data_IF_913263128557
#
_entry.id   IF_913263128557
#
_cell.length_a   1.000
_cell.length_b   1.000
_cell.length_c   1.000
_cell.angle_alpha   90.00
_cell.angle_beta   90.00
_cell.angle_gamma   90.00
#
_symmetry.space_group_name_H-M   'P 1'
#
loop_
_entity.id
_entity.type
_entity.pdbx_description
1 polymer ?
#
# COMPACT_ATOMS: atom_id res chain seq x y z
N UNK A 1 12.47 4.35 15.25
CA UNK A 1 12.51 4.98 14.62
C UNK A 1 13.57 5.04 13.49
N UNK A 2 13.72 4.49 12.52
CA UNK A 2 14.21 4.43 11.19
C UNK A 2 15.93 5.22 11.23
N UNK A 3 15.42 6.34 11.62
CA UNK A 3 17.01 7.58 11.75
C UNK A 3 17.78 7.75 12.63
N UNK A 4 17.46 6.62 13.59
CA UNK A 4 17.95 6.23 15.12
C UNK A 4 18.69 5.11 14.71
N UNK A 5 18.86 4.08 13.35
CA UNK A 5 19.80 3.29 13.64
C UNK A 5 20.86 3.75 11.92
N UNK A 6 21.61 3.84 12.05
CA UNK A 6 22.68 4.26 11.28
C UNK A 6 23.14 2.71 10.25
N UNK A 7 23.46 1.59 11.40
CA UNK A 7 23.23 0.41 10.42
C UNK A 7 22.71 -0.28 9.70
N UNK A 8 21.50 0.70 9.54
CA UNK A 8 20.34 0.45 8.27
C UNK A 8 20.90 0.88 6.91
N UNK A 9 21.62 2.50 7.28
CA UNK A 9 22.42 3.14 6.36
C UNK A 9 23.42 2.45 5.97
N UNK A 10 24.06 1.68 6.53
CA UNK A 10 25.65 1.19 6.40
C UNK A 10 25.37 -0.60 5.65
N UNK A 11 23.80 -1.10 5.79
CA UNK A 11 23.36 -2.48 4.97
C UNK A 11 22.90 -2.27 3.72
N UNK A 12 22.41 -0.92 3.74
CA UNK A 12 22.03 -0.48 2.39
C UNK A 12 22.79 0.18 1.26
N UNK A 13 24.00 0.36 1.96
CA UNK A 13 25.39 0.47 1.49
C UNK A 13 26.13 -0.70 0.92
N UNK A 14 25.76 -1.91 1.68
CA UNK A 14 26.28 -2.55 0.99
C UNK A 14 25.74 -3.62 -0.04
N UNK A 15 24.30 -3.76 -0.12
CA UNK A 15 23.17 -3.71 -0.90
C UNK A 15 23.14 -3.49 -1.76
N UNK A 16 23.49 -2.16 -1.80
CA UNK A 16 23.81 -1.11 -3.71
C UNK A 16 24.63 -2.23 -4.16
N UNK A 17 25.30 -2.74 -3.87
CA UNK A 17 26.45 -3.65 -4.83
C UNK A 17 25.75 -4.71 -5.22
N UNK A 18 24.32 -5.49 -5.20
CA UNK A 18 23.50 -6.78 -5.24
C UNK A 18 22.42 -6.43 -5.96
N UNK A 19 22.21 -5.10 -6.52
CA UNK A 19 21.62 -4.84 -7.32
C UNK A 19 21.95 -3.85 -8.44
N UNK A 20 21.63 -4.01 -9.76
CA UNK A 20 21.70 -3.11 -10.43
C UNK A 20 20.57 -1.84 -10.91
N UNK A 21 20.83 -0.90 -11.84
CA UNK A 21 20.40 0.19 -11.97
C UNK A 21 19.16 -0.26 -12.75
N UNK A 22 19.55 -0.65 -13.78
CA UNK A 22 18.32 -1.55 -14.57
C UNK A 22 17.84 -2.79 -13.72
N UNK A 23 17.69 -3.19 -12.90
CA UNK A 23 17.11 -4.20 -11.82
C UNK A 23 16.00 -3.41 -11.27
N UNK A 24 16.34 -1.81 -10.62
CA UNK A 24 15.56 -0.96 -9.97
C UNK A 24 14.22 -0.28 -10.71
N UNK A 25 14.95 0.22 -12.17
CA UNK A 25 13.90 0.61 -12.93
C UNK A 25 13.20 -0.35 -13.57
N UNK A 26 13.40 -1.60 -13.45
CA UNK A 26 12.43 -3.11 -14.07
C UNK A 26 11.41 -2.62 -13.13
N UNK A 27 11.30 -2.49 -11.58
CA UNK A 27 10.22 -2.38 -10.73
C UNK A 27 9.04 -1.93 -10.89
N UNK A 28 7.94 -2.70 -11.27
CA UNK A 28 6.88 -2.53 -11.50
C UNK A 28 6.23 -0.84 -10.50
N UNK A 29 5.97 -1.56 -9.50
CA UNK A 29 5.98 -0.49 -8.29
C UNK A 29 6.71 0.90 -8.35
N UNK A 30 8.18 0.70 -8.83
CA UNK A 30 8.92 1.74 -8.67
C UNK A 30 8.44 2.70 -10.08
N UNK A 31 8.26 1.90 -11.15
CA UNK A 31 7.84 2.94 -12.40
C UNK A 31 6.38 3.34 -12.64
N UNK A 32 5.97 3.17 -11.57
CA UNK A 32 4.20 3.47 -11.49
C UNK A 32 4.10 4.64 -10.75
N UNK A 33 4.79 4.37 -9.32
CA UNK A 33 5.62 6.04 -8.65
C UNK A 33 6.08 6.95 -9.41
N UNK A 34 7.25 6.71 -10.19
CA UNK A 34 8.12 7.46 -11.18
C UNK A 34 6.90 8.13 -11.79
N UNK A 35 6.00 7.52 -12.77
CA UNK A 35 4.92 7.80 -13.45
C UNK A 35 3.73 8.97 -12.17
N UNK A 36 3.29 8.48 -11.56
CA UNK A 36 2.41 9.08 -10.76
C UNK A 36 3.50 10.52 -9.96
N UNK A 37 4.25 10.59 -10.43
CA UNK A 37 4.97 12.02 -9.39
C UNK A 37 5.69 12.82 -10.60
N UNK A 38 5.75 12.46 -11.81
CA UNK A 38 6.22 13.18 -13.12
C UNK A 38 7.69 13.40 -13.36
N UNK A 39 8.50 12.58 -12.76
CA UNK A 39 9.88 12.75 -12.60
C UNK A 39 10.88 12.22 -13.91
N UNK A 40 10.11 11.96 -14.47
CA UNK A 40 10.55 11.64 -16.46
C UNK A 40 11.61 10.91 -16.23
N UNK A 41 12.93 11.58 -16.50
CA UNK A 41 14.67 10.67 -16.82
C UNK A 41 14.88 11.24 -15.54
N UNK A 42 14.57 12.93 -14.49
CA UNK A 42 15.45 13.40 -13.64
C UNK A 42 14.86 12.53 -12.10
N UNK A 43 15.16 11.38 -11.64
CA UNK A 43 14.33 11.08 -10.75
C UNK A 43 15.63 11.08 -9.70
N UNK A 44 15.49 11.46 -8.72
CA UNK A 44 16.00 11.24 -6.77
C UNK A 44 17.11 9.80 -6.67
N UNK A 45 17.96 10.16 -7.32
CA UNK A 45 18.77 8.69 -6.33
C UNK A 45 18.62 7.86 -5.41
N UNK A 46 17.94 8.94 -4.28
CA UNK A 46 17.66 8.24 -2.96
C UNK A 46 16.19 7.35 -3.07
N UNK A 47 15.54 7.76 -4.35
CA UNK A 47 14.65 7.65 -4.78
C UNK A 47 14.32 6.61 -5.08
N UNK A 48 15.12 6.29 -6.50
CA UNK A 48 15.69 5.41 -7.24
C UNK A 48 15.68 3.70 -6.64
N UNK A 49 16.75 3.98 -5.23
CA UNK A 49 17.49 3.41 -4.29
C UNK A 49 16.53 2.96 -3.28
N UNK A 50 15.45 3.74 -2.80
CA UNK A 50 14.36 3.18 -1.89
C UNK A 50 14.06 1.58 -1.70
N UNK A 51 14.17 0.89 -2.89
CA UNK A 51 13.60 -0.71 -2.48
C UNK A 51 14.63 -1.12 -1.55
N UNK A 52 16.04 -1.03 -1.61
CA UNK A 52 17.31 -1.44 -1.57
C UNK A 52 17.27 -1.23 0.17
N UNK A 53 17.22 0.57 0.58
CA UNK A 53 17.00 0.58 2.00
C UNK A 53 16.05 -0.01 2.52
N UNK A 54 14.80 -0.14 1.81
CA UNK A 54 13.76 -1.35 2.95
C UNK A 54 14.50 -2.68 2.52
N UNK A 55 14.77 -3.19 1.80
CA UNK A 55 15.74 -4.35 1.50
C UNK A 55 16.29 -4.82 2.72
N UNK A 56 16.85 -3.35 3.14
CA UNK A 56 18.12 -3.69 4.33
C UNK A 56 17.34 -3.66 5.80
N UNK A 57 15.88 -2.40 5.49
CA UNK A 57 15.66 -2.38 7.08
C UNK A 57 14.81 -4.04 7.28
N UNK A 58 14.21 -4.46 6.15
CA UNK A 58 13.52 -6.26 6.27
C UNK A 58 14.69 -7.13 6.54
N UNK A 59 16.05 -7.13 6.26
CA UNK A 59 16.77 -8.39 6.44
C UNK A 59 17.77 -7.62 7.32
N UNK A 60 17.92 -6.76 8.34
CA UNK A 60 18.32 -6.04 9.39
C UNK A 60 17.80 -6.99 10.40
N UNK A 61 16.72 -6.48 10.26
CA UNK A 61 15.22 -7.40 11.55
C UNK A 61 15.08 -9.01 11.16
N UNK A 62 15.51 -9.18 10.14
CA UNK A 62 15.13 -10.93 9.70
C UNK A 62 14.00 -11.34 9.63
N UNK A 63 12.89 -10.23 9.08
CA UNK A 63 11.77 -10.49 8.97
C UNK A 63 11.81 -11.81 8.31
N UNK A 64 10.88 -12.08 8.45
CA UNK A 64 9.89 -13.46 8.04
C UNK A 64 8.46 -13.74 6.80
N UNK A 65 7.85 -12.57 7.80
CA UNK A 65 6.75 -12.62 7.36
C UNK A 65 6.25 -10.85 6.93
N UNK A 66 5.82 -9.81 6.24
CA UNK A 66 6.31 -8.78 5.97
C UNK A 66 4.84 -8.29 5.33
N UNK A 67 3.76 -7.74 6.03
CA UNK A 67 2.33 -6.73 6.10
C UNK A 67 2.97 -6.24 4.84
N UNK A 68 1.62 -6.59 3.55
CA UNK A 68 2.47 -5.35 2.30
C UNK A 68 1.06 -5.27 1.44
N UNK A 69 0.17 -4.58 0.95
CA UNK A 69 -0.41 -3.85 -0.39
C UNK A 69 0.09 -4.97 -1.29
N UNK A 70 -0.78 -5.89 -2.42
CA UNK A 70 -0.43 -6.31 -3.75
C UNK A 70 0.59 -5.34 -4.49
N UNK A 71 0.46 -3.98 -4.35
CA UNK A 71 1.17 -3.28 -5.39
C UNK A 71 2.80 -3.11 -4.81
N UNK A 72 2.94 -3.67 -3.54
CA UNK A 72 4.09 -3.76 -3.27
C UNK A 72 4.69 -5.26 -3.16
N UNK A 73 4.40 -6.02 -3.51
CA UNK A 73 5.03 -7.89 -3.56
C UNK A 73 6.24 -7.53 -4.45
N UNK A 74 5.90 -6.99 -5.05
CA UNK A 74 7.41 -6.32 -6.03
C UNK A 74 8.59 -6.19 -5.36
N UNK A 75 8.56 -5.79 -4.43
CA UNK A 75 9.48 -4.61 -3.76
C UNK A 75 9.79 -5.64 -2.69
N UNK A 76 9.23 -6.80 -1.98
CA UNK A 76 9.40 -8.13 -1.19
C UNK A 76 10.43 -9.14 -2.41
N UNK A 77 9.51 -9.42 -3.59
CA UNK A 77 10.57 -9.90 -4.31
C UNK A 77 12.13 -9.47 -4.65
N UNK A 78 12.05 -8.23 -4.67
CA UNK A 78 13.58 -7.45 -4.90
C UNK A 78 14.48 -7.51 -3.32
N UNK A 79 13.66 -7.48 -2.38
CA UNK A 79 14.43 -7.68 -1.42
C UNK A 79 14.91 -9.14 -1.30
N UNK A 80 14.24 -10.17 -1.78
CA UNK A 80 14.47 -11.71 -1.58
C UNK A 80 15.48 -11.91 -2.41
N UNK A 81 15.52 -11.24 -4.02
CA UNK A 81 16.42 -11.56 -4.71
C UNK A 81 18.05 -10.67 -4.00
N UNK A 82 18.45 -9.98 -3.56
CA UNK A 82 19.07 -9.11 -2.55
C UNK A 82 19.93 -10.18 -1.87
N UNK A 83 18.73 -11.08 -0.75
CA UNK A 83 19.04 -12.05 0.25
C UNK A 83 19.64 -12.78 -0.38
N UNK A 84 18.85 -13.59 -1.44
CA UNK A 84 19.17 -14.48 -2.29
C UNK A 84 20.56 -14.67 -2.52
N UNK A 85 20.86 -13.50 -3.31
CA UNK A 85 22.68 -13.07 -3.65
C UNK A 85 23.91 -12.67 -2.86
N UNK A 86 23.27 -12.53 -1.53
CA UNK A 86 24.28 -12.24 -0.52
C UNK A 86 24.53 -13.49 -0.08
N UNK A 87 23.42 -14.64 0.42
CA UNK A 87 23.30 -16.10 1.05
C UNK A 87 24.49 -16.94 -0.27
N UNK A 88 24.14 -16.81 -1.63
CA UNK A 88 25.36 -17.42 -2.35
C UNK A 88 26.50 -16.64 -2.52
N UNK A 89 26.48 -15.56 -1.87
CA UNK A 89 28.51 -15.05 -2.13
C UNK A 89 28.76 -15.52 -0.81
N UNK A 90 28.28 -15.93 0.18
CA UNK A 90 28.61 -16.37 1.60
C UNK A 90 28.80 -17.98 1.45
N UNK A 91 27.93 -18.60 0.29
CA UNK A 91 28.18 -20.07 0.45
C UNK A 91 27.24 -20.63 1.43
N UNK A 92 26.38 -19.83 2.43
CA UNK A 92 25.47 -20.76 3.66
C UNK A 92 23.58 -19.39 3.65
N UNK A 93 23.07 -19.78 3.75
CA UNK A 93 21.68 -18.93 4.13
C UNK A 93 22.11 -18.00 5.41
N UNK A 94 23.59 -16.74 5.96
CA UNK A 94 23.01 -15.83 6.64
C UNK A 94 21.76 -14.99 6.76
N UNK A 95 20.69 -14.58 5.65
CA UNK A 95 19.70 -13.91 6.13
C UNK A 95 18.69 -14.93 5.38
N UNK A 96 17.25 -14.99 6.13
CA UNK A 96 16.42 -15.46 5.59
C UNK A 96 15.28 -14.78 4.72
N UNK A 97 14.90 -15.32 3.87
CA UNK A 97 13.55 -14.70 2.54
C UNK A 97 12.58 -14.16 3.37
N UNK A 98 11.76 -13.20 2.68
CA UNK A 98 10.57 -12.81 3.45
C UNK A 98 9.48 -13.18 2.77
N UNK A 99 8.36 -13.73 3.41
CA UNK A 99 6.90 -13.76 2.63
C UNK A 99 6.34 -12.45 2.67
N UNK A 100 5.50 -11.65 1.91
CA UNK A 100 4.61 -10.68 1.76
C UNK A 100 3.18 -11.35 2.23
N UNK A 101 2.76 -10.97 3.43
CA UNK A 101 1.41 -11.10 3.91
C UNK A 101 0.72 -10.10 3.06
N UNK A 102 -0.28 -10.50 2.07
CA UNK A 102 -1.27 -9.61 1.31
C UNK A 102 -2.58 -10.35 2.01
N UNK A 103 -3.13 -8.88 2.56
CA UNK A 103 -4.62 -8.90 2.68
C UNK A 103 -5.83 -9.60 2.00
N UNK A 104 -6.42 -10.13 2.04
CA UNK A 104 -7.59 -10.76 1.15
C UNK A 104 -8.06 -9.24 0.64
N UNK A 105 -8.77 -8.53 1.64
CA UNK A 105 -9.53 -7.08 1.34
C UNK A 105 -8.39 -6.25 1.13
N UNK A 106 -8.76 -5.94 -0.70
CA UNK A 106 -8.07 -4.51 -1.16
C UNK A 106 -8.25 -3.37 -0.74
N UNK A 107 -7.47 -2.06 -0.68
CA UNK A 107 -7.83 -0.85 -0.68
C UNK A 107 -9.34 -0.27 -0.41
N UNK A 108 -9.07 0.23 0.82
CA UNK A 108 -10.33 1.16 0.81
C UNK A 108 -10.66 2.39 0.12
N UNK A 109 -11.91 2.80 -0.71
CA UNK A 109 -12.15 3.12 -2.12
C UNK A 109 -11.91 4.88 -1.10
N UNK A 110 -11.68 6.03 -1.72
CA UNK A 110 -11.76 7.50 -1.22
C UNK A 110 -13.29 7.35 -1.33
N UNK A 111 -13.93 8.51 -0.55
CA UNK A 111 -15.40 8.98 -0.26
C UNK A 111 -15.41 9.17 -1.52
N UNK A 112 -14.67 10.08 -2.31
CA UNK A 112 -15.02 10.45 -3.40
C UNK A 112 -15.37 8.75 -4.68
N UNK A 113 -15.29 7.79 -4.53
CA UNK A 113 -15.23 6.43 -4.73
C UNK A 113 -14.07 6.59 -5.72
N UNK A 114 -13.13 7.21 -5.76
CA UNK A 114 -12.07 6.75 -6.40
C UNK A 114 -11.37 5.32 -5.84
N UNK A 115 -10.56 4.82 -6.44
CA UNK A 115 -9.80 3.63 -6.31
C UNK A 115 -9.15 3.26 -5.01
N UNK A 116 -8.48 4.55 -4.43
CA UNK A 116 -7.55 4.49 -3.28
C UNK A 116 -8.14 5.95 -2.18
N UNK A 117 -8.34 5.80 -1.16
CA UNK A 117 -8.08 6.75 -0.10
C UNK A 117 -6.91 7.43 -0.09
N UNK A 118 -6.64 8.68 -0.14
CA UNK A 118 -5.68 9.62 0.23
C UNK A 118 -5.68 10.74 1.08
N UNK A 119 -4.62 10.88 2.14
CA UNK A 119 -5.12 12.69 2.93
C UNK A 119 -4.74 13.67 1.24
N UNK A 120 -3.82 13.26 0.95
CA UNK A 120 -3.15 14.36 -0.31
C UNK A 120 -4.69 14.65 -1.46
N UNK A 121 -5.44 13.43 -1.66
CA UNK A 121 -5.91 13.71 -2.37
C UNK A 121 -7.94 14.27 -1.51
N UNK A 122 -7.83 14.55 -0.65
CA UNK A 122 -8.73 14.93 0.47
C UNK A 122 -9.87 14.17 0.50
N UNK A 123 -9.75 13.03 -0.03
CA UNK A 123 -11.05 11.82 -0.13
C UNK A 123 -10.75 10.83 1.10
N UNK A 124 -9.98 11.22 2.10
CA UNK A 124 -9.89 10.55 3.39
C UNK A 124 -10.51 10.43 4.79
N UNK A 125 -11.11 9.52 5.79
CA UNK A 125 -11.54 10.10 6.58
C UNK A 125 -10.29 10.18 7.65
N UNK A 126 -10.11 11.39 8.80
CA UNK A 126 -9.47 11.60 9.84
C UNK A 126 -10.16 10.15 10.58
N UNK A 127 -8.63 9.58 10.78
CA UNK A 127 -8.75 8.54 12.14
C UNK A 127 -9.29 8.63 13.36
N UNK A 128 -9.07 9.91 14.01
CA UNK A 128 -9.80 10.69 14.79
C UNK A 128 -10.52 11.54 14.78
N UNK A 129 -11.93 11.72 14.99
CA UNK A 129 -13.16 12.43 14.73
C UNK A 129 -13.28 13.15 16.33
N UNK A 130 -13.04 14.17 16.58
CA UNK A 130 -13.25 14.95 17.78
C UNK A 130 -15.08 14.26 17.92
N UNK A 131 -15.14 13.59 19.13
CA UNK A 131 -16.64 13.57 18.91
C UNK A 131 -17.56 13.89 19.04
N UNK A 132 -17.32 15.42 18.70
CA UNK A 132 -18.43 16.67 18.65
C UNK A 132 -18.31 17.27 16.85
N UNK A 133 -17.89 16.40 16.23
CA UNK A 133 -17.62 16.78 14.86
C UNK A 133 -18.53 15.28 13.54
N UNK A 134 -19.34 16.35 13.01
CA UNK A 134 -20.38 14.86 12.70
C UNK A 134 -19.28 14.46 11.63
N UNK A 135 -19.03 13.09 11.68
CA UNK A 135 -18.34 12.48 10.26
C UNK A 135 -19.43 12.33 8.95
N UNK A 136 -20.87 12.49 9.49
CA UNK A 136 -21.68 12.33 8.18
C UNK A 136 -21.19 13.73 7.04
N UNK A 137 -20.34 14.76 7.14
CA UNK A 137 -19.99 16.05 6.28
C UNK A 137 -19.66 15.26 4.77
N UNK A 138 -18.52 14.11 4.92
CA UNK A 138 -17.89 13.73 3.68
C UNK A 138 -18.56 12.43 3.07
N UNK A 139 -19.92 11.92 3.89
CA UNK A 139 -20.74 10.77 3.47
C UNK A 139 -21.83 10.95 2.50
N UNK A 140 -22.26 12.14 2.57
CA UNK A 140 -23.12 12.36 2.26
C UNK A 140 -23.12 13.14 0.87
N UNK A 141 -22.31 13.33 0.70
CA UNK A 141 -21.56 14.17 -1.14
C UNK A 141 -21.40 13.31 -1.90
N UNK A 142 -21.39 11.38 -2.19
CA UNK A 142 -21.06 10.72 -2.68
C UNK A 142 -21.64 10.33 -3.40
N UNK A 143 -23.08 10.91 -3.65
CA UNK A 143 -24.12 9.97 -4.94
C UNK A 143 -24.76 11.11 -5.42
N UNK A 144 -24.27 12.32 -5.79
CA UNK A 144 -24.90 13.41 -6.50
C UNK A 144 -24.61 13.64 -7.56
N UNK A 145 -24.69 12.43 -8.28
CA UNK A 145 -24.30 12.68 -9.95
C UNK A 145 -26.24 12.51 -10.88
N UNK A 146 -27.08 12.22 -10.04
CA UNK A 146 -28.51 12.40 -10.23
C UNK A 146 -29.60 12.52 -9.21
N UNK A 147 -30.10 12.95 -9.47
CA UNK A 147 -31.37 12.86 -8.49
C UNK A 147 -32.71 11.32 -8.22
N UNK A 148 -31.73 10.83 -7.08
CA UNK A 148 -32.05 9.70 -7.15
C UNK A 148 -33.43 9.80 -5.99
N UNK A 149 -34.40 8.70 -6.19
CA UNK A 149 -35.25 8.68 -4.81
C UNK A 149 -35.07 7.56 -3.90
N UNK A 150 -35.62 7.38 -2.72
CA UNK A 150 -35.60 6.26 -2.19
C UNK A 150 -35.81 4.84 -2.85
N UNK A 151 -36.99 4.79 -3.73
CA UNK A 151 -37.40 4.13 -3.83
C UNK A 151 -36.39 3.92 -5.60
N UNK A 152 -35.66 4.35 -5.98
CA UNK A 152 -35.09 3.93 -7.32
C UNK A 152 -34.02 2.31 -6.73
N UNK A 153 -34.18 1.43 -8.10
CA UNK A 153 -33.23 0.48 -7.87
C UNK A 153 -31.86 0.88 -7.01
N UNK A 154 -30.99 0.40 -6.39
CA UNK A 154 -29.42 0.91 -5.93
C UNK A 154 -28.55 0.06 -6.92
N UNK A 155 -27.12 0.40 -7.48
CA UNK A 155 -26.71 -0.46 -7.66
C UNK A 155 -25.61 -0.99 -6.40
N UNK A 156 -25.06 -2.26 -5.90
CA UNK A 156 -24.40 -2.29 -4.83
C UNK A 156 -23.26 -2.51 -5.23
N UNK A 157 -23.12 -3.05 -6.34
CA UNK A 157 -21.74 -3.17 -7.36
C UNK A 157 -19.99 -1.66 -7.28
N UNK A 158 -21.00 -0.68 -7.45
CA UNK A 158 -20.46 0.77 -7.46
C UNK A 158 -20.43 1.69 -6.31
N UNK A 159 -21.33 1.20 -4.92
CA UNK A 159 -21.19 1.81 -3.85
C UNK A 159 -20.27 1.35 -2.86
N UNK A 160 -19.20 2.52 -3.28
CA UNK A 160 -18.50 2.96 -1.51
C UNK A 160 -19.08 2.55 -0.74
N UNK A 161 -20.35 3.35 -0.13
CA UNK A 161 -21.06 2.84 1.07
C UNK A 161 -21.05 1.32 1.48
N UNK A 162 -21.49 0.32 0.41
CA UNK A 162 -21.17 -0.83 1.02
C UNK A 162 -19.94 -1.80 0.87
N UNK A 163 -18.74 -1.04 0.00
CA UNK A 163 -17.53 -1.05 0.20
C UNK A 163 -17.14 -0.95 1.66
N UNK A 164 -17.39 0.41 2.55
CA UNK A 164 -17.11 0.88 3.83
C UNK A 164 -17.94 -0.07 4.49
N UNK A 165 -19.17 -0.29 4.62
CA UNK A 165 -19.96 -1.27 5.50
C UNK A 165 -19.53 -2.93 5.59
N UNK A 166 -19.03 -3.47 4.37
CA UNK A 166 -18.08 -4.64 4.30
C UNK A 166 -16.88 -4.22 5.20
N UNK A 167 -16.39 -3.99 5.41
CA UNK A 167 -14.96 -3.71 5.69
C UNK A 167 -14.70 -3.27 7.01
N UNK A 168 -16.23 -2.47 8.00
CA UNK A 168 -16.19 -1.95 9.31
C UNK A 168 -17.46 -2.65 10.18
N UNK A 169 -18.17 -2.98 9.17
CA UNK A 169 -19.78 -3.55 10.16
C UNK A 169 -19.63 -4.91 10.61
N UNK A 170 -19.33 -5.01 11.87
CA UNK A 170 -18.89 -6.21 12.34
C UNK A 170 -20.61 -7.77 11.99
N UNK A 171 -21.92 -7.54 11.43
CA UNK A 171 -22.81 -8.02 11.27
C UNK A 171 -23.22 -7.71 9.65
N UNK A 172 -22.16 -8.95 9.59
CA UNK A 172 -22.57 -9.52 8.07
C UNK A 172 -23.93 -9.89 7.43
N UNK A 173 -24.60 -10.39 8.03
CA UNK A 173 -25.93 -10.73 7.81
C UNK A 173 -26.86 -9.62 7.68
N UNK A 174 -26.51 -8.29 8.43
CA UNK A 174 -27.46 -7.33 8.12
C UNK A 174 -26.92 -6.60 6.58
N UNK A 175 -25.80 -6.21 6.65
CA UNK A 175 -25.05 -5.70 5.11
C UNK A 175 -25.39 -6.67 3.74
N UNK A 176 -25.83 -7.86 3.89
CA UNK A 176 -26.17 -8.95 2.75
C UNK A 176 -27.58 -7.95 2.87
N UNK A 177 -28.65 -8.23 3.86
CA UNK A 177 -30.25 -7.90 4.07
C UNK A 177 -29.62 -6.77 2.92
N UNK A 178 -29.16 -5.31 3.13
CA UNK A 178 -29.04 -3.65 3.11
C UNK A 178 -28.62 -4.33 1.51
N UNK A 179 -28.11 -5.09 0.95
CA UNK A 179 -27.79 -5.41 -0.15
C UNK A 179 -28.72 -6.00 -1.50
N UNK A 180 -29.55 -5.99 -0.88
CA UNK A 180 -30.73 -7.33 -1.04
C UNK A 180 -32.20 -6.61 -1.34
N UNK A 181 -32.32 -5.04 -1.42
CA UNK A 181 -33.11 -4.08 -1.13
C UNK A 181 -32.53 -3.34 -2.17
#
# INVERSE_FOLDING_TARGET
MQAALPALCELTQLFLNLVTVARLERNPTIKEEIQARGFGRDIPAGFLCYPVAQAADIAAFRATLVPVGADQAPMIEQTNEIVRRLNRQVGHTLLPEARALIPERGRLPGVDGRAKMSKSQGNAFAPFVDRGRDPRGGASDVHRSRPLRVTDPGRVESNVVFTYLDAVDPDRNAVAALKAH
#
